data_IF_602813843900
#
_entry.id   IF_602813843900
#
_cell.length_a   1.000
_cell.length_b   1.000
_cell.length_c   1.000
_cell.angle_alpha   90.00
_cell.angle_beta   90.00
_cell.angle_gamma   90.00
#
_symmetry.space_group_name_H-M   'P 1'
#
loop_
_entity.id
_entity.type
_entity.pdbx_description
1 polymer ?
#
# COMPACT_ATOMS: atom_id res chain seq x y z
N UNK A 1 8.86 20.49 10.99
CA UNK A 1 9.79 18.66 10.69
C UNK A 1 8.73 17.69 11.78
N UNK A 2 8.39 18.13 13.23
CA UNK A 2 8.54 17.03 14.62
C UNK A 2 6.85 16.47 13.88
N UNK A 3 6.07 17.15 13.37
CA UNK A 3 4.80 16.45 13.07
C UNK A 3 4.78 15.16 12.06
N UNK A 4 5.29 15.21 11.24
CA UNK A 4 5.63 14.75 9.68
C UNK A 4 6.58 13.02 10.45
N UNK A 5 7.66 13.86 11.25
CA UNK A 5 8.41 12.85 11.74
C UNK A 5 7.68 11.84 12.85
N UNK A 6 7.13 12.49 13.59
CA UNK A 6 6.39 11.70 14.49
C UNK A 6 4.72 10.89 14.35
N UNK A 7 4.45 11.13 13.17
CA UNK A 7 3.79 10.50 12.08
C UNK A 7 3.91 8.88 11.34
N UNK A 8 5.45 9.09 10.63
CA UNK A 8 6.62 8.15 10.58
C UNK A 8 7.40 7.32 11.38
N UNK A 9 6.86 7.72 12.71
CA UNK A 9 7.65 6.93 14.34
C UNK A 9 6.43 5.98 14.69
N UNK A 10 5.21 6.38 14.38
CA UNK A 10 4.22 5.59 14.65
C UNK A 10 3.87 4.10 14.05
N UNK A 11 4.48 3.79 13.02
CA UNK A 11 4.81 3.02 11.70
C UNK A 11 5.89 1.88 12.22
N UNK A 12 6.79 2.50 13.59
CA UNK A 12 8.15 1.66 13.72
C UNK A 12 7.58 0.25 14.53
N UNK A 13 7.91 -0.90 14.14
CA UNK A 13 8.51 -2.19 14.38
C UNK A 13 7.05 -2.95 13.68
N UNK A 14 6.19 -2.14 12.57
CA UNK A 14 5.29 -2.76 11.80
C UNK A 14 5.56 -3.40 10.17
N UNK A 15 4.91 -4.16 9.79
CA UNK A 15 4.81 -4.18 8.19
C UNK A 15 3.94 -3.60 7.56
N UNK A 16 4.21 -2.44 6.40
CA UNK A 16 3.03 -2.24 5.40
C UNK A 16 3.72 -3.46 4.13
N UNK A 17 2.13 -3.60 3.85
CA UNK A 17 1.81 -4.34 2.58
C UNK A 17 1.65 -4.05 1.59
N UNK A 18 2.37 -3.86 -0.20
CA UNK A 18 1.50 -3.87 -1.13
C UNK A 18 0.26 -4.86 -1.48
N UNK A 19 -1.17 -3.86 -1.61
CA UNK A 19 -2.25 -4.45 -2.04
C UNK A 19 -3.11 -4.10 -3.16
N UNK A 20 -3.74 -4.88 -3.76
CA UNK A 20 -4.05 -4.16 -5.35
C UNK A 20 -5.82 -4.29 -5.18
N UNK A 21 -6.35 -4.92 -4.23
CA UNK A 21 -7.71 -5.50 -3.69
C UNK A 21 -8.00 -4.68 -2.39
N UNK A 22 -9.62 -4.55 -2.36
CA UNK A 22 -10.06 -4.46 -0.98
C UNK A 22 -9.70 -5.54 0.09
N UNK A 23 -10.24 -6.68 -0.79
CA UNK A 23 -9.91 -7.89 -0.03
C UNK A 23 -8.96 -8.18 0.54
N UNK A 24 -8.03 -8.10 -0.17
CA UNK A 24 -5.69 -7.88 -0.19
C UNK A 24 -5.85 -6.94 1.50
N UNK A 25 -6.85 -5.90 1.15
CA UNK A 25 -6.35 -4.95 2.48
C UNK A 25 -6.84 -5.18 4.07
N UNK A 26 -7.98 -6.22 3.55
CA UNK A 26 -8.61 -6.86 4.84
C UNK A 26 -7.79 -7.78 5.75
N UNK A 27 -7.13 -8.87 4.46
CA UNK A 27 -6.00 -9.94 4.91
C UNK A 27 -4.75 -9.01 5.57
N UNK A 28 -4.28 -8.17 5.04
CA UNK A 28 -2.88 -7.19 5.31
C UNK A 28 -3.87 -6.57 7.00
N UNK A 29 -4.69 -6.34 7.03
CA UNK A 29 -4.63 -5.67 8.25
C UNK A 29 -5.80 -6.78 9.31
N UNK A 30 -5.92 -8.28 9.08
CA UNK A 30 -6.19 -9.23 9.66
C UNK A 30 -4.30 -10.19 10.10
N UNK A 31 -3.54 -9.85 9.16
CA UNK A 31 -2.66 -10.41 9.27
C UNK A 31 -1.20 -9.42 10.50
N UNK A 32 -1.71 -7.93 10.88
CA UNK A 32 -1.24 -7.55 11.61
C UNK A 32 -0.35 -6.08 10.97
N UNK A 33 -0.78 -6.04 9.59
CA UNK A 33 -0.53 -4.77 9.15
C UNK A 33 -0.31 -3.40 9.72
N UNK A 34 0.41 -2.54 9.73
CA UNK A 34 0.36 -1.50 10.30
C UNK A 34 -0.07 -0.16 9.52
N UNK A 35 0.05 -0.58 8.10
CA UNK A 35 -0.46 0.25 6.92
C UNK A 35 -0.17 -0.67 5.47
N UNK A 36 -1.02 -0.03 4.60
CA UNK A 36 -1.11 -0.87 3.09
C UNK A 36 -0.62 0.29 2.12
N UNK A 37 -0.29 -0.29 1.19
CA UNK A 37 0.25 0.51 -0.21
C UNK A 37 -0.69 -0.15 -0.88
N UNK A 38 -1.37 1.15 -1.40
CA UNK A 38 -2.37 0.81 -2.36
C UNK A 38 -2.08 1.03 -3.92
N UNK A 39 -1.76 0.21 -5.04
CA UNK A 39 -1.18 0.11 -6.12
C UNK A 39 -2.18 -0.65 -7.16
N UNK A 40 -2.13 -0.60 -8.84
CA UNK A 40 -2.69 -1.29 -9.15
C UNK A 40 -2.50 -2.60 -10.02
N UNK A 41 -0.91 -2.70 -9.62
CA UNK A 41 0.03 -3.86 -10.54
C UNK A 41 1.09 -3.87 -9.05
N UNK A 42 1.43 -5.28 -8.53
CA UNK A 42 2.29 -5.41 -7.85
C UNK A 42 3.74 -4.68 -8.57
N UNK A 43 4.98 -4.80 -7.60
CA UNK A 43 5.90 -4.71 -8.55
C UNK A 43 6.61 -6.27 -9.03
N UNK A 44 6.31 -6.72 -9.18
CA UNK A 44 6.65 -8.47 -10.05
C UNK A 44 5.90 -8.15 -10.93
N UNK A 45 4.42 -7.97 -11.15
CA UNK A 45 3.67 -7.96 -12.91
C UNK A 45 4.68 -6.61 -13.24
N UNK A 46 4.34 -5.30 -12.85
CA UNK A 46 5.33 -4.30 -13.42
C UNK A 46 6.44 -5.17 -13.93
N UNK A 47 7.43 -5.54 -13.69
CA UNK A 47 9.21 -5.91 -13.93
C UNK A 47 8.49 -6.86 -15.23
N UNK A 48 7.59 -7.85 -14.99
CA UNK A 48 7.23 -8.89 -16.25
C UNK A 48 6.44 -8.10 -17.25
N UNK A 49 5.72 -7.71 -17.14
CA UNK A 49 4.82 -6.60 -18.46
C UNK A 49 5.55 -5.89 -19.00
N UNK A 50 6.65 -4.97 -18.06
CA UNK A 50 6.88 -3.35 -18.14
C UNK A 50 6.12 -2.35 -19.17
N UNK A 51 6.72 -1.51 -19.24
CA UNK A 51 5.90 -0.31 -20.11
C UNK A 51 6.02 0.30 -18.67
N UNK A 52 4.91 1.50 -19.05
CA UNK A 52 4.96 2.73 -18.05
C UNK A 52 4.37 2.39 -16.34
N UNK A 53 4.29 2.99 -15.66
CA UNK A 53 4.29 2.10 -14.45
C UNK A 53 3.92 4.08 -13.92
N UNK A 54 2.53 4.43 -13.42
CA UNK A 54 1.95 5.24 -13.16
C UNK A 54 1.46 5.71 -11.68
N UNK A 55 1.25 6.55 -11.14
CA UNK A 55 0.18 6.30 -9.74
C UNK A 55 -1.09 5.50 -10.04
N UNK A 56 -1.63 4.66 -8.92
CA UNK A 56 -2.96 4.58 -9.30
C UNK A 56 -4.15 5.27 -9.09
N UNK A 57 -5.20 4.82 -9.86
CA UNK A 57 -6.13 5.78 -10.01
C UNK A 57 -6.94 6.14 -8.47
N UNK A 58 -7.21 7.42 -8.43
CA UNK A 58 -7.87 7.68 -7.25
C UNK A 58 -8.94 6.77 -6.54
N UNK A 59 -9.76 6.55 -7.64
CA UNK A 59 -10.76 5.59 -7.16
C UNK A 59 -10.35 4.11 -7.21
N UNK A 60 -9.42 3.69 -7.40
CA UNK A 60 -8.77 2.48 -6.81
C UNK A 60 -8.10 2.33 -5.24
N UNK A 61 -7.69 3.64 -4.78
CA UNK A 61 -7.12 4.34 -3.50
C UNK A 61 -8.31 4.13 -2.86
N UNK A 62 -9.42 4.63 -3.26
CA UNK A 62 -10.78 5.19 -2.57
C UNK A 62 -11.22 3.38 -2.09
N UNK A 63 -11.55 2.80 -2.82
CA UNK A 63 -11.71 0.98 -2.73
C UNK A 63 -10.95 0.57 -1.13
N UNK A 64 -9.60 0.19 -0.97
CA UNK A 64 -8.75 0.02 -0.48
C UNK A 64 -9.14 0.53 1.31
N UNK A 65 -9.09 1.93 0.92
CA UNK A 65 -9.60 2.74 2.26
C UNK A 65 -10.70 2.49 3.34
#
# INVERSE_FOLDING_TARGET
>A
MRVKSGLAEMLKGGVIMDVTTADQARIAEDAGAVAVMALERVPADIRLEGGVARMADPDKIHEIQ
#
